data_IF_847587964628
#
_entry.id   IF_847587964628
#
_cell.length_a   1.000
_cell.length_b   1.000
_cell.length_c   1.000
_cell.angle_alpha   90.00
_cell.angle_beta   90.00
_cell.angle_gamma   90.00
#
_symmetry.space_group_name_H-M   'P 1'
#
loop_
_entity.id
_entity.type
_entity.pdbx_description
1 polymer ?
#
# COMPACT_ATOMS: atom_id res chain seq x y z
N UNK A 1 -18.40 46.41 17.92
CA UNK A 1 -17.82 45.18 19.17
C UNK A 1 -18.17 43.97 18.48
N UNK A 2 -19.78 43.63 17.83
CA UNK A 2 -19.78 42.04 17.15
C UNK A 2 -18.86 41.66 16.13
N UNK A 3 -18.10 43.05 15.15
CA UNK A 3 -17.54 42.47 14.37
C UNK A 3 -15.75 42.02 14.53
N UNK A 4 -15.31 42.92 15.34
CA UNK A 4 -14.38 41.79 16.58
C UNK A 4 -14.42 41.06 17.06
N UNK A 5 -15.57 40.62 18.10
CA UNK A 5 -16.30 39.39 18.14
C UNK A 5 -15.73 37.86 16.96
N UNK A 6 -16.77 38.68 16.00
CA UNK A 6 -16.55 37.64 14.88
C UNK A 6 -15.33 37.23 14.13
N UNK A 7 -14.90 38.16 14.18
CA UNK A 7 -13.20 38.26 13.84
C UNK A 7 -12.48 37.29 14.55
N UNK A 8 -12.41 37.65 16.24
CA UNK A 8 -11.82 36.96 16.99
C UNK A 8 -11.93 35.26 17.15
N UNK A 9 -13.66 35.09 16.97
CA UNK A 9 -14.29 33.62 16.81
C UNK A 9 -13.59 32.68 15.61
N UNK A 10 -13.23 33.55 14.61
CA UNK A 10 -12.93 33.27 12.99
C UNK A 10 -11.14 32.34 13.32
N UNK A 11 -10.63 33.44 13.91
CA UNK A 11 -8.86 33.10 14.37
C UNK A 11 -8.79 32.20 15.02
N UNK A 12 -9.71 31.88 16.33
CA UNK A 12 -9.51 30.96 17.43
C UNK A 12 -9.96 29.77 16.48
N UNK A 13 -11.03 29.97 15.74
CA UNK A 13 -11.52 28.76 14.65
C UNK A 13 -10.23 28.39 14.01
N UNK A 14 -9.89 29.50 13.05
CA UNK A 14 -8.71 28.68 12.28
C UNK A 14 -7.18 28.39 13.47
N UNK A 15 -7.09 28.37 14.25
CA UNK A 15 -6.26 28.18 15.50
C UNK A 15 -6.27 26.34 15.78
N UNK A 16 -7.34 26.32 15.94
CA UNK A 16 -8.03 24.53 15.97
C UNK A 16 -7.86 23.54 14.83
N UNK A 17 -7.64 24.04 13.22
CA UNK A 17 -7.03 23.40 12.33
C UNK A 17 -5.79 22.63 12.78
N UNK A 18 -5.38 21.66 13.07
CA UNK A 18 -4.50 21.43 13.50
C UNK A 18 -4.23 20.82 11.72
N UNK A 19 -3.04 21.18 11.80
CA UNK A 19 -2.51 20.53 10.38
C UNK A 19 -2.67 18.96 10.19
N UNK A 20 -2.90 18.46 9.42
CA UNK A 20 -3.47 17.30 9.32
C UNK A 20 -2.51 16.86 8.30
N UNK A 21 -1.35 16.18 8.98
CA UNK A 21 -0.70 15.31 7.82
C UNK A 21 -1.42 14.58 7.22
N UNK A 22 -1.33 14.60 5.67
CA UNK A 22 -1.99 14.17 4.95
C UNK A 22 -1.86 12.12 4.67
N UNK A 23 -1.03 12.01 5.33
CA UNK A 23 -0.39 10.56 5.67
C UNK A 23 -1.01 9.88 7.27
N UNK A 24 -1.04 8.73 7.09
CA UNK A 24 -2.11 8.08 8.54
C UNK A 24 -0.67 7.83 9.70
N UNK A 25 -1.28 7.74 10.42
CA UNK A 25 -0.55 7.26 11.91
C UNK A 25 -0.10 6.25 11.58
N UNK A 26 1.12 5.61 12.57
CA UNK A 26 1.77 4.34 12.48
C UNK A 26 0.34 3.46 12.94
N UNK A 27 0.20 3.39 13.90
CA UNK A 27 -1.32 2.96 14.18
C UNK A 27 -2.33 2.53 12.85
N UNK A 28 -2.52 3.77 12.73
CA UNK A 28 -3.87 3.75 11.34
C UNK A 28 -3.43 3.02 10.51
N UNK A 29 -2.24 2.68 10.55
CA UNK A 29 -1.45 2.16 8.93
C UNK A 29 -1.36 0.53 9.25
N UNK A 30 -1.06 0.15 10.75
CA UNK A 30 -0.84 -1.38 10.91
C UNK A 30 -2.32 -2.12 10.82
N UNK A 31 -3.51 -0.81 11.53
CA UNK A 31 -4.83 -1.35 11.02
C UNK A 31 -5.43 -2.00 10.11
N UNK A 32 -4.99 -1.21 8.57
CA UNK A 32 -5.13 -1.23 7.68
C UNK A 32 -4.27 -2.18 6.92
N UNK A 33 -3.30 -2.90 7.16
CA UNK A 33 -2.43 -3.96 7.05
C UNK A 33 -3.09 -5.02 7.40
N UNK A 34 -3.46 -4.72 8.66
CA UNK A 34 -4.15 -6.53 9.85
C UNK A 34 -5.44 -6.67 8.98
N UNK A 35 -6.14 -5.33 8.62
CA UNK A 35 -7.69 -5.35 7.59
C UNK A 35 -7.63 -6.26 6.49
N UNK A 36 -6.15 -5.22 5.25
CA UNK A 36 -5.86 -6.47 4.51
C UNK A 36 -5.60 -7.57 4.38
N UNK A 37 -4.75 -8.20 5.40
CA UNK A 37 -4.28 -9.60 5.90
C UNK A 37 -5.67 -10.43 5.99
N UNK A 38 -6.64 -9.82 7.18
CA UNK A 38 -7.85 -10.46 7.47
C UNK A 38 -8.56 -11.01 6.61
N UNK A 39 -8.65 -9.90 5.52
CA UNK A 39 -9.74 -10.52 4.22
C UNK A 39 -9.16 -11.38 2.95
N UNK A 40 -7.42 -11.22 2.52
CA UNK A 40 -6.86 -11.74 1.97
C UNK A 40 -6.61 -13.31 2.59
N UNK A 41 -6.35 -13.18 3.40
CA UNK A 41 -5.49 -14.97 3.90
C UNK A 41 -6.86 -15.63 4.02
N UNK A 42 -8.15 -15.94 4.58
CA UNK A 42 -9.14 -16.90 4.29
C UNK A 42 -9.78 -16.53 2.65
N UNK A 43 -9.20 -15.77 1.56
CA UNK A 43 -9.99 -15.98 0.26
C UNK A 43 -8.66 -16.88 -0.70
N UNK A 44 -7.63 -16.39 -0.29
CA UNK A 44 -6.61 -17.31 -1.02
C UNK A 44 -5.98 -18.46 -0.36
N UNK A 45 -6.16 -18.67 0.70
CA UNK A 45 -6.21 -20.04 1.34
C UNK A 45 -4.37 -20.42 1.30
N UNK A 46 -3.84 -18.90 1.34
CA UNK A 46 -2.65 -19.08 1.64
C UNK A 46 -1.86 -19.58 2.96
N UNK A 47 -0.92 -20.43 2.71
CA UNK A 47 -0.09 -20.83 4.27
C UNK A 47 0.51 -20.13 4.82
N UNK A 48 -0.09 -19.70 6.62
CA UNK A 48 1.49 -18.96 7.35
C UNK A 48 2.44 -18.73 6.72
N UNK A 49 3.34 -20.09 6.34
CA UNK A 49 4.34 -20.28 6.41
C UNK A 49 4.91 -19.65 5.04
N UNK A 50 4.24 -20.06 4.26
CA UNK A 50 4.42 -19.78 2.72
C UNK A 50 5.03 -17.83 2.49
N UNK A 51 3.90 -17.04 3.67
CA UNK A 51 4.06 -15.79 3.71
C UNK A 51 4.98 -15.34 4.53
N UNK A 52 5.46 -16.68 5.63
CA UNK A 52 6.44 -16.04 6.20
C UNK A 52 7.96 -16.36 5.30
N UNK A 53 7.92 -17.04 4.52
CA UNK A 53 9.02 -17.42 3.84
C UNK A 53 9.03 -16.32 2.47
N UNK A 54 8.21 -15.86 2.23
CA UNK A 54 8.18 -14.93 1.18
C UNK A 54 8.87 -13.47 2.05
N UNK A 55 8.11 -12.82 2.76
CA UNK A 55 9.02 -12.00 3.74
C UNK A 55 10.55 -12.13 4.17
N UNK A 56 11.03 -13.49 3.53
CA UNK A 56 12.37 -13.69 3.78
C UNK A 56 12.99 -13.80 2.71
N UNK A 57 12.20 -13.44 1.22
CA UNK A 57 12.51 -13.79 -0.15
C UNK A 57 12.77 -14.45 -0.41
N UNK A 58 11.65 -15.65 -0.04
CA UNK A 58 11.69 -17.15 -0.56
C UNK A 58 10.26 -17.23 -1.41
N UNK A 59 10.73 -16.76 -2.67
CA UNK A 59 9.38 -16.82 -3.32
C UNK A 59 8.82 -17.94 -4.27
N UNK A 60 8.44 -19.01 -3.84
CA UNK A 60 7.82 -20.44 -4.11
C UNK A 60 6.73 -19.48 -5.75
N UNK A 61 7.65 -19.48 -7.03
CA UNK A 61 7.03 -19.35 -8.51
C UNK A 61 5.78 -20.38 -8.47
N UNK A 62 5.77 -21.35 -7.93
CA UNK A 62 4.27 -22.45 -8.19
C UNK A 62 3.84 -22.17 -6.97
N UNK A 63 3.26 -21.39 -5.94
CA UNK A 63 2.70 -21.18 -5.19
C UNK A 63 1.40 -20.40 -5.69
N UNK A 64 0.35 -21.46 -6.26
CA UNK A 64 -0.75 -19.90 -6.59
C UNK A 64 -1.80 -19.60 -5.72
N UNK A 65 -1.71 -19.80 -4.49
CA UNK A 65 -2.79 -19.50 -3.11
C UNK A 65 -1.61 -18.11 -2.69
N UNK A 66 -0.38 -18.07 -2.85
CA UNK A 66 0.72 -17.12 -2.20
C UNK A 66 0.55 -15.92 -3.53
N UNK A 67 0.19 -16.31 -4.72
CA UNK A 67 0.39 -15.20 -6.28
C UNK A 67 -0.79 -14.52 -5.66
N UNK A 68 -2.35 -15.41 -5.54
CA UNK A 68 -3.52 -14.70 -5.42
C UNK A 68 -3.04 -13.88 -3.93
N UNK A 69 -3.14 -14.28 -3.24
CA UNK A 69 -2.85 -13.45 -1.85
C UNK A 69 -2.04 -12.28 -1.68
N UNK A 70 -1.58 -12.39 -3.00
CA UNK A 70 -0.77 -10.65 -3.46
C UNK A 70 -1.75 -10.05 -4.31
N UNK A 71 -2.18 -10.88 -5.31
CA UNK A 71 -3.36 -10.33 -6.45
C UNK A 71 -4.84 -9.90 -5.24
N UNK A 72 -5.11 -10.30 -4.46
CA UNK A 72 -5.88 -9.86 -3.61
C UNK A 72 -5.96 -8.64 -2.97
N UNK A 73 -5.00 -8.42 -2.42
CA UNK A 73 -4.32 -7.30 -1.91
C UNK A 73 -4.44 -6.00 -2.77
N UNK A 74 -3.67 -6.26 -3.86
CA UNK A 74 -3.79 -5.34 -4.85
C UNK A 74 -5.04 -4.48 -5.09
N UNK A 75 -5.87 -5.78 -5.17
CA UNK A 75 -6.96 -6.02 -5.78
C UNK A 75 -8.25 -4.77 -5.44
N UNK A 76 -7.57 -5.13 -3.49
CA UNK A 76 -8.06 -4.08 -2.89
C UNK A 76 -7.62 -2.82 -2.19
N UNK A 77 -6.58 -2.75 -2.77
CA UNK A 77 -5.91 -1.33 -2.98
C UNK A 77 -6.47 -0.30 -4.37
N UNK A 78 -6.91 -1.46 -4.97
CA UNK A 78 -7.17 -0.82 -5.89
C UNK A 78 -6.19 -0.21 -7.06
N UNK A 79 -5.13 -0.84 -7.09
CA UNK A 79 -3.88 -0.44 -7.64
C UNK A 79 -3.53 -0.72 -9.40
N UNK A 80 -4.47 -1.69 -9.68
CA UNK A 80 -4.23 -2.71 -10.75
C UNK A 80 -5.69 -1.78 -11.72
N UNK A 81 -5.40 -1.49 -12.92
CA UNK A 81 -6.09 -1.19 -14.08
C UNK A 81 -6.19 -1.89 -15.50
N UNK A 82 -6.58 -2.62 -16.22
CA UNK A 82 -6.62 -3.16 -17.67
C UNK A 82 -5.86 -4.26 -17.38
N UNK A 83 -5.56 -4.79 -15.99
CA UNK A 83 -4.49 -5.72 -16.08
C UNK A 83 -3.03 -5.33 -16.30
N UNK A 84 -2.85 -4.24 -15.58
CA UNK A 84 -1.49 -3.80 -15.28
C UNK A 84 -1.39 -2.55 -14.21
N UNK A 85 -0.16 -2.61 -13.62
CA UNK A 85 -0.09 -1.61 -11.75
C UNK A 85 -0.16 -0.15 -12.85
N UNK A 86 -1.23 0.45 -12.29
CA UNK A 86 -1.48 1.80 -11.97
C UNK A 86 -0.49 3.04 -11.53
N UNK A 87 0.52 3.10 -12.03
CA UNK A 87 1.56 3.79 -11.05
C UNK A 87 0.79 5.54 -10.64
N UNK A 88 -0.36 6.11 -11.00
CA UNK A 88 -1.08 6.95 -10.01
C UNK A 88 -2.05 6.42 -9.28
N UNK A 89 -2.28 5.37 -9.33
CA UNK A 89 -3.46 4.27 -8.26
C UNK A 89 -2.24 4.19 -7.39
N UNK A 90 -0.86 3.70 -7.64
CA UNK A 90 -0.37 3.25 -6.00
C UNK A 90 0.27 4.64 -5.67
N UNK A 91 0.43 5.53 -6.26
CA UNK A 91 1.15 7.13 -5.58
C UNK A 91 -0.28 7.92 -5.24
N UNK A 92 -1.77 7.13 -5.24
CA UNK A 92 -2.28 7.80 -4.73
C UNK A 92 -2.38 7.32 -3.26
N UNK A 93 -2.13 6.02 -3.18
CA UNK A 93 -2.40 5.11 -1.72
C UNK A 93 -1.16 5.37 -1.42
N UNK A 94 0.06 5.36 -1.47
CA UNK A 94 1.53 5.53 -0.72
C UNK A 94 0.87 6.78 -0.38
N UNK A 95 0.70 8.16 -0.97
CA UNK A 95 0.53 9.49 -0.33
C UNK A 95 -0.70 9.68 1.14
N UNK A 96 -1.29 8.56 0.74
CA UNK A 96 -2.53 8.33 1.84
C UNK A 96 -1.49 7.64 3.22
N UNK A 97 -1.00 6.36 2.91
CA UNK A 97 -0.69 6.06 4.02
C UNK A 97 0.68 6.18 4.47
N UNK A 98 1.82 6.44 3.85
CA UNK A 98 2.71 7.31 4.40
C UNK A 98 3.38 8.41 4.08
N UNK A 99 4.78 8.92 4.97
CA UNK A 99 4.94 9.70 5.25
C UNK A 99 5.55 10.06 3.93
N UNK A 100 5.95 11.75 3.86
CA UNK A 100 6.76 11.82 2.13
C UNK A 100 7.63 11.06 1.77
N UNK A 101 8.51 11.22 2.79
CA UNK A 101 10.57 10.68 2.55
C UNK A 101 10.38 9.39 2.29
N UNK A 102 9.86 8.24 3.20
CA UNK A 102 9.38 7.27 3.31
C UNK A 102 8.57 6.57 1.49
N UNK A 103 7.48 8.11 1.57
CA UNK A 103 6.66 7.79 0.01
C UNK A 103 7.64 7.62 -1.17
N UNK A 104 8.50 8.80 -1.15
CA UNK A 104 9.57 9.26 -2.32
C UNK A 104 10.06 7.74 -2.71
N UNK A 105 10.60 7.58 -1.85
CA UNK A 105 11.46 5.90 -1.96
C UNK A 105 10.84 4.85 -2.32
N UNK A 106 9.60 4.47 -1.81
CA UNK A 106 8.42 3.39 -2.81
C UNK A 106 8.20 3.66 -3.50
N UNK A 107 7.64 4.94 -4.14
CA UNK A 107 7.53 5.15 -5.38
C UNK A 107 8.48 4.85 -6.41
N UNK A 108 9.52 5.60 -6.18
CA UNK A 108 11.06 5.54 -6.84
C UNK A 108 11.12 3.85 -7.65
N UNK A 109 11.26 2.78 -6.55
CA UNK A 109 11.26 1.36 -6.58
C UNK A 109 9.95 0.88 -7.36
N UNK A 110 8.51 0.81 -6.98
CA UNK A 110 7.73 0.53 -7.47
C UNK A 110 7.33 1.17 -8.64
N UNK A 111 8.05 2.66 -9.36
CA UNK A 111 8.31 2.97 -11.00
C UNK A 111 9.21 2.00 -11.21
N UNK A 112 10.01 1.23 -11.07
CA UNK A 112 11.07 0.80 -11.39
C UNK A 112 10.41 -0.89 -12.39
N UNK A 113 9.18 -1.03 -11.09
CA UNK A 113 8.41 -2.18 -11.40
C UNK A 113 7.30 -2.24 -12.35
N UNK A 114 7.01 -1.11 -12.80
CA UNK A 114 5.92 -1.20 -13.16
C UNK A 114 5.69 -1.55 -14.17
N UNK A 115 6.30 -1.99 -15.11
CA UNK A 115 6.50 -2.79 -16.50
C UNK A 115 6.18 -4.52 -16.32
N UNK A 116 6.24 -4.86 -15.22
CA UNK A 116 5.80 -6.48 -15.13
C UNK A 116 4.71 -6.59 -15.75
N UNK A 117 4.52 -8.07 -16.02
CA UNK A 117 3.42 -8.81 -16.76
C UNK A 117 2.93 -10.03 -16.07
N UNK A 118 2.01 -10.01 -16.12
CA UNK A 118 1.42 -11.30 -15.75
C UNK A 118 0.07 -12.14 -16.34
N UNK A 119 0.27 -13.25 -16.17
CA UNK A 119 -1.13 -14.13 -17.38
C UNK A 119 -2.35 -13.81 -16.96
N UNK A 120 -2.66 -13.49 -15.27
CA UNK A 120 -3.55 -12.83 -14.42
C UNK A 120 -3.05 -11.96 -13.11
N UNK A 121 -4.10 -11.26 -12.60
CA UNK A 121 -3.98 -10.68 -11.41
C UNK A 121 -3.34 -11.13 -10.36
N UNK A 122 -3.05 -12.51 -10.41
CA UNK A 122 -2.47 -13.50 -9.40
C UNK A 122 -0.88 -12.97 -9.52
N UNK A 123 -0.86 -13.41 -10.83
CA UNK A 123 0.77 -13.60 -11.36
C UNK A 123 1.22 -12.04 -11.57
N UNK A 124 0.71 -11.00 -11.76
CA UNK A 124 0.82 -9.69 -12.27
C UNK A 124 1.58 -9.05 -10.86
N UNK A 125 0.72 -9.38 -9.93
CA UNK A 125 0.83 -8.84 -8.26
C UNK A 125 2.02 -9.89 -7.63
N UNK A 126 2.12 -10.83 -7.74
CA UNK A 126 3.07 -11.92 -7.81
C UNK A 126 4.65 -11.15 -8.33
N UNK A 127 4.84 -10.93 -9.21
CA UNK A 127 5.83 -10.68 -9.86
C UNK A 127 6.19 -8.99 -9.67
N UNK A 128 5.38 -8.80 -9.43
CA UNK A 128 5.36 -7.33 -9.35
C UNK A 128 5.87 -6.72 -7.97
N UNK A 129 5.47 -8.02 -7.22
CA UNK A 129 6.31 -8.04 -5.45
C UNK A 129 7.79 -8.64 -5.42
N UNK A 130 7.63 -9.35 -6.51
CA UNK A 130 9.01 -10.10 -6.04
C UNK A 130 10.13 -9.01 -7.23
N UNK A 131 9.82 -8.50 -8.14
CA UNK A 131 10.78 -7.38 -8.44
C UNK A 131 10.81 -6.49 -7.37
N UNK A 132 10.07 -5.87 -6.87
CA UNK A 132 10.03 -4.77 -5.50
C UNK A 132 11.12 -5.65 -4.44
N UNK A 133 10.89 -6.65 -3.99
CA UNK A 133 11.51 -7.20 -2.89
C UNK A 133 13.35 -7.62 -4.12
N UNK A 134 13.46 -7.52 -5.08
CA UNK A 134 14.57 -7.70 -5.50
C UNK A 134 15.36 -6.42 -5.58
N UNK A 135 14.36 -5.23 -5.71
CA UNK A 135 15.05 -3.93 -6.04
C UNK A 135 15.51 -3.43 -4.96
N UNK A 136 14.78 -3.32 -3.59
CA UNK A 136 15.10 -2.79 -2.97
C UNK A 136 13.71 -3.30 -1.67
N UNK A 137 14.66 -4.50 -1.37
CA UNK A 137 13.95 -5.32 0.23
C UNK A 137 13.58 -4.26 1.12
N UNK A 138 13.48 -3.03 1.63
CA UNK A 138 13.18 -2.48 2.37
C UNK A 138 11.87 -1.83 2.24
N UNK A 139 11.62 -1.55 0.28
CA UNK A 139 10.10 -1.16 -0.27
C UNK A 139 9.50 -2.19 -0.22
N UNK A 140 9.78 -3.78 -0.28
CA UNK A 140 8.91 -4.43 0.20
C UNK A 140 7.75 -5.10 0.77
N UNK A 141 6.70 -4.43 1.16
CA UNK A 141 5.76 -4.17 2.58
C UNK A 141 4.71 -4.76 2.42
N UNK A 142 4.30 -5.80 2.62
CA UNK A 142 2.94 -6.80 2.35
C UNK A 142 2.53 -6.93 3.50
N UNK A 143 1.14 -7.02 3.90
CA UNK A 143 0.38 -7.37 5.55
C UNK A 143 0.66 -9.14 5.91
#
# INVERSE_FOLDING_TARGET
MERSLMILVFLMACALVEESSAAMSEAQMKGAMKTLRNMCLPKSGVSKEALANMKEGQFDDEDRKLKCYMGCIMNMMQVVKNGKISMTMVKNQIMKMVDPTWGAKLVATFESCASVEGSDNCDLAYNFGKCVYETDKEAFVVP
#
